data_IF_885613649502
#
_entry.id   IF_885613649502
#
_cell.length_a   1.000
_cell.length_b   1.000
_cell.length_c   1.000
_cell.angle_alpha   90.00
_cell.angle_beta   90.00
_cell.angle_gamma   90.00
#
_symmetry.space_group_name_H-M   'P 1'
#
loop_
_entity.id
_entity.type
_entity.pdbx_description
1 polymer ?
#
# COMPACT_ATOMS: atom_id res chain seq x y z
N UNK A 1 8.78 -31.73 3.50
CA UNK A 1 7.78 -33.04 2.82
C UNK A 1 7.11 -33.48 4.14
N UNK A 2 5.63 -34.50 3.54
CA UNK A 2 5.22 -35.09 4.74
C UNK A 2 5.68 -35.83 5.36
N UNK A 3 7.23 -36.82 4.99
CA UNK A 3 8.29 -37.50 5.72
C UNK A 3 9.16 -36.84 6.54
N UNK A 4 9.25 -35.32 6.82
CA UNK A 4 9.67 -35.00 7.86
C UNK A 4 9.39 -34.50 9.14
N UNK A 5 9.78 -34.76 10.39
CA UNK A 5 9.10 -34.58 11.72
C UNK A 5 7.88 -33.59 11.55
N UNK A 6 8.29 -31.98 11.13
CA UNK A 6 6.99 -31.24 11.16
C UNK A 6 5.62 -31.22 9.83
N UNK A 7 6.38 -31.45 8.78
CA UNK A 7 5.46 -32.11 7.76
C UNK A 7 4.49 -33.37 7.98
N UNK A 8 5.32 -34.13 8.53
CA UNK A 8 4.24 -35.45 9.67
C UNK A 8 2.87 -34.91 9.68
N UNK A 9 3.60 -33.74 11.11
CA UNK A 9 2.60 -33.15 11.95
C UNK A 9 1.34 -32.42 10.95
N UNK A 10 1.88 -31.66 10.11
CA UNK A 10 1.04 -30.91 9.41
C UNK A 10 0.04 -31.68 8.30
N UNK A 11 0.69 -32.89 8.10
CA UNK A 11 -0.37 -33.96 7.29
C UNK A 11 -1.22 -34.87 7.58
N UNK A 12 -0.87 -35.05 9.47
CA UNK A 12 -1.67 -35.45 10.53
C UNK A 12 -2.73 -34.43 11.01
N UNK A 13 -2.66 -33.01 10.99
CA UNK A 13 -3.53 -32.27 10.79
C UNK A 13 -4.31 -32.04 9.84
N UNK A 14 -4.52 -32.57 8.99
CA UNK A 14 -5.34 -32.31 7.94
C UNK A 14 -4.88 -31.71 6.77
N UNK A 15 -3.47 -31.39 6.63
CA UNK A 15 -2.87 -30.58 4.79
C UNK A 15 -2.14 -31.82 5.08
N UNK A 16 -1.75 -32.37 3.95
CA UNK A 16 -0.84 -33.39 3.00
C UNK A 16 0.42 -32.62 2.66
N UNK A 17 0.07 -31.39 1.53
CA UNK A 17 0.75 -30.69 0.85
C UNK A 17 1.28 -29.86 1.44
N UNK A 18 2.63 -29.30 1.09
CA UNK A 18 3.06 -28.19 1.70
C UNK A 18 2.01 -26.81 1.37
N UNK A 19 2.15 -25.38 1.78
CA UNK A 19 1.81 -24.31 1.89
C UNK A 19 2.18 -23.27 1.13
N UNK A 20 3.36 -23.87 0.07
CA UNK A 20 3.83 -22.65 -1.23
C UNK A 20 4.34 -21.20 -0.15
N UNK A 21 5.08 -21.25 0.82
CA UNK A 21 5.59 -20.59 2.09
C UNK A 21 6.78 -19.70 1.09
N UNK A 22 6.28 -18.34 0.54
CA UNK A 22 7.74 -17.60 -0.61
C UNK A 22 7.85 -16.55 0.51
N UNK A 23 7.45 -15.93 1.22
CA UNK A 23 8.66 -14.77 2.33
C UNK A 23 8.65 -15.12 4.19
N UNK A 24 9.57 -14.79 4.53
CA UNK A 24 9.65 -15.34 6.10
C UNK A 24 10.44 -14.09 6.75
N UNK A 25 9.66 -13.59 7.25
CA UNK A 25 10.30 -11.99 8.26
C UNK A 25 11.41 -12.62 9.21
N UNK A 26 12.43 -12.31 9.60
CA UNK A 26 13.20 -12.51 10.25
C UNK A 26 13.22 -11.35 11.54
N UNK A 27 13.23 -11.32 12.70
CA UNK A 27 13.09 -10.07 13.60
C UNK A 27 11.05 -9.30 13.36
N UNK A 28 11.28 -8.28 14.21
CA UNK A 28 9.85 -7.34 14.05
C UNK A 28 10.34 -6.56 15.02
N UNK A 29 10.49 -5.31 14.38
CA UNK A 29 10.94 -3.77 15.29
C UNK A 29 12.15 -3.93 15.98
N UNK A 30 13.13 -4.66 15.33
CA UNK A 30 14.36 -5.04 16.61
C UNK A 30 15.27 -3.46 16.44
N UNK A 31 15.58 -3.72 18.15
CA UNK A 31 16.88 -3.00 17.82
C UNK A 31 17.94 -3.37 17.62
N UNK A 32 18.96 -3.10 16.63
CA UNK A 32 19.78 -3.63 15.77
C UNK A 32 21.18 -3.29 16.84
N UNK A 33 21.23 -4.35 17.29
CA UNK A 33 22.26 -4.40 18.57
C UNK A 33 23.30 -4.97 18.21
N UNK A 34 24.67 -5.34 18.31
CA UNK A 34 25.33 -6.72 17.89
C UNK A 34 24.51 -7.90 18.03
N UNK A 35 24.43 -8.11 19.21
CA UNK A 35 24.13 -9.66 19.53
C UNK A 35 22.16 -9.74 18.67
N UNK A 36 21.65 -8.40 17.93
CA UNK A 36 21.01 -8.47 16.66
C UNK A 36 21.52 -9.58 15.36
N UNK A 37 22.12 -8.38 15.71
CA UNK A 37 23.15 -8.79 13.80
C UNK A 37 23.97 -10.09 13.64
N UNK A 38 24.51 -10.91 15.05
CA UNK A 38 25.32 -11.88 15.00
C UNK A 38 23.63 -12.94 14.96
N UNK A 39 22.73 -13.24 15.42
CA UNK A 39 21.46 -13.96 15.38
C UNK A 39 20.81 -14.00 14.55
N UNK A 40 20.46 -12.07 13.70
CA UNK A 40 20.02 -12.52 12.45
C UNK A 40 20.94 -12.95 10.98
N UNK A 41 22.68 -12.69 11.36
CA UNK A 41 23.26 -13.48 10.35
C UNK A 41 23.24 -15.58 10.63
N UNK A 42 23.09 -15.60 11.60
CA UNK A 42 23.19 -16.96 11.89
C UNK A 42 21.81 -17.88 11.64
N UNK A 43 20.54 -16.97 11.95
CA UNK A 43 19.41 -17.66 11.38
C UNK A 43 19.13 -17.34 9.86
N UNK A 44 19.62 -16.29 9.14
CA UNK A 44 19.43 -15.79 7.72
C UNK A 44 20.29 -16.79 6.99
N UNK A 45 21.54 -17.07 7.19
CA UNK A 45 22.38 -18.29 6.49
C UNK A 45 21.91 -19.69 6.42
N UNK A 46 21.46 -20.11 7.50
CA UNK A 46 20.45 -21.42 8.37
C UNK A 46 19.40 -21.60 6.90
N UNK A 47 18.57 -20.57 6.93
CA UNK A 47 17.55 -20.24 6.30
C UNK A 47 17.94 -20.06 4.67
N UNK A 48 18.77 -19.29 4.38
CA UNK A 48 19.02 -19.56 2.70
C UNK A 48 20.08 -20.83 2.44
N UNK A 49 20.76 -21.49 3.31
CA UNK A 49 21.52 -22.50 3.03
C UNK A 49 20.04 -23.71 2.91
N UNK A 50 19.22 -23.71 3.53
CA UNK A 50 18.09 -24.41 3.28
C UNK A 50 16.90 -24.68 2.27
N UNK A 51 16.79 -23.22 2.19
CA UNK A 51 15.45 -22.56 1.31
C UNK A 51 16.27 -21.47 0.62
N UNK A 52 17.06 -21.81 -0.48
CA UNK A 52 17.14 -21.09 -1.20
C UNK A 52 16.84 -19.76 -1.97
N UNK A 53 15.60 -20.02 -2.28
CA UNK A 53 14.41 -19.49 -2.86
C UNK A 53 13.40 -18.37 -2.38
N UNK A 54 13.90 -18.66 -0.69
CA UNK A 54 12.78 -18.22 0.54
C UNK A 54 12.90 -16.66 0.13
N UNK A 55 12.13 -15.91 0.27
CA UNK A 55 12.49 -14.26 0.09
C UNK A 55 12.30 -13.90 1.82
N UNK A 56 13.75 -13.46 2.21
CA UNK A 56 13.93 -13.44 3.90
C UNK A 56 13.46 -11.67 3.43
N UNK A 57 12.39 -11.36 4.99
CA UNK A 57 12.61 -9.87 4.87
C UNK A 57 12.97 -9.48 6.53
N UNK A 58 14.36 -8.57 6.43
CA UNK A 58 14.93 -8.60 7.20
C UNK A 58 13.91 -7.38 7.78
N UNK A 59 14.29 -6.76 9.65
CA UNK A 59 13.80 -5.44 9.83
C UNK A 59 14.46 -4.83 10.02
N UNK A 60 14.41 -3.08 10.09
CA UNK A 60 14.97 -2.05 9.88
C UNK A 60 13.93 -1.16 11.13
N UNK A 61 13.98 -1.54 11.94
CA UNK A 61 13.12 -1.17 13.07
C UNK A 61 12.06 -0.28 13.36
N UNK A 62 11.51 0.25 13.88
CA UNK A 62 10.14 0.58 14.19
C UNK A 62 9.91 1.96 13.39
N UNK A 63 10.68 2.81 12.64
CA UNK A 63 10.20 4.13 12.50
C UNK A 63 11.26 4.19 11.08
N UNK A 64 10.43 5.37 10.76
CA UNK A 64 11.10 5.55 9.13
C UNK A 64 12.57 6.29 9.19
N UNK A 65 12.46 6.59 10.77
CA UNK A 65 14.22 6.99 10.52
C UNK A 65 15.15 6.41 12.26
N UNK A 66 16.14 7.16 12.19
CA UNK A 66 16.70 6.28 13.39
C UNK A 66 18.04 5.63 13.39
N UNK A 67 18.57 5.20 14.47
CA UNK A 67 19.51 4.38 14.42
C UNK A 67 19.59 2.90 14.24
N UNK A 68 18.55 2.57 14.48
CA UNK A 68 18.35 1.05 13.60
C UNK A 68 17.69 1.05 12.39
N UNK A 69 16.90 2.53 11.96
CA UNK A 69 16.74 2.37 10.41
C UNK A 69 17.95 2.03 10.15
N UNK A 70 18.91 3.25 10.23
CA UNK A 70 20.04 3.12 9.54
C UNK A 70 20.70 1.92 9.84
N UNK A 71 21.19 1.49 10.51
CA UNK A 71 21.46 0.43 10.78
C UNK A 71 21.25 -1.20 9.95
N UNK A 72 20.00 -1.01 10.27
CA UNK A 72 19.18 -2.24 9.64
C UNK A 72 19.23 -2.36 8.37
N UNK A 73 19.00 -1.10 7.85
CA UNK A 73 19.26 -0.87 5.78
C UNK A 73 21.07 -0.99 6.11
N UNK A 74 22.32 -0.71 6.53
CA UNK A 74 23.40 -1.37 6.61
C UNK A 74 23.72 -2.88 6.34
N UNK A 75 22.83 -2.88 7.24
CA UNK A 75 23.13 -4.62 7.59
C UNK A 75 22.35 -5.80 6.47
N UNK A 76 21.30 -5.46 6.00
CA UNK A 76 20.63 -5.81 5.22
C UNK A 76 21.59 -5.75 3.45
N UNK A 77 21.45 -4.44 3.24
CA UNK A 77 22.63 -4.13 2.14
C UNK A 77 23.83 -4.68 1.87
N UNK A 78 24.78 -4.84 3.16
CA UNK A 78 25.45 -5.81 3.24
C UNK A 78 25.86 -7.52 2.95
N UNK A 79 24.43 -7.79 3.43
CA UNK A 79 24.01 -9.14 3.32
C UNK A 79 23.09 -9.55 2.37
N UNK A 80 23.39 -9.20 1.47
CA UNK A 80 22.29 -8.71 0.34
C UNK A 80 20.80 -9.35 0.50
N UNK A 81 20.08 -9.01 1.84
CA UNK A 81 19.08 -9.46 2.00
C UNK A 81 18.03 -9.21 0.87
N UNK A 82 17.29 -9.93 0.18
CA UNK A 82 15.98 -9.58 -0.44
C UNK A 82 14.89 -8.36 -0.57
N UNK A 83 14.71 -8.42 1.12
CA UNK A 83 13.61 -7.22 1.17
C UNK A 83 13.90 -7.12 2.71
N UNK A 84 13.88 -5.83 2.88
CA UNK A 84 13.51 -5.07 4.67
C UNK A 84 12.11 -4.79 5.05
N UNK A 85 11.63 -4.45 5.77
CA UNK A 85 10.69 -4.27 6.40
C UNK A 85 10.82 -2.85 6.88
N UNK A 86 9.95 -1.90 6.54
CA UNK A 86 9.84 -0.62 6.86
C UNK A 86 8.49 -0.64 7.31
N UNK A 87 8.55 0.45 8.89
CA UNK A 87 6.98 0.56 9.54
C UNK A 87 7.03 2.49 10.02
N UNK A 88 5.56 2.92 9.69
CA UNK A 88 5.73 4.22 9.90
C UNK A 88 4.38 4.07 10.54
N UNK A 89 4.20 4.98 11.81
CA UNK A 89 2.70 5.23 12.04
C UNK A 89 2.82 7.01 12.32
N UNK A 90 2.11 7.65 11.71
CA UNK A 90 2.81 8.79 10.99
C UNK A 90 1.40 10.05 10.89
N UNK A 91 1.78 11.22 11.50
CA UNK A 91 0.53 12.48 11.15
C UNK A 91 -0.35 12.13 9.64
N UNK A 92 -1.28 12.55 9.05
CA UNK A 92 -0.97 12.95 7.49
C UNK A 92 -0.67 13.73 7.06
N UNK A 93 -0.23 14.68 7.74
CA UNK A 93 0.94 15.47 6.95
C UNK A 93 2.29 15.00 6.36
N UNK A 94 2.53 13.88 7.40
CA UNK A 94 3.49 13.44 7.32
C UNK A 94 3.78 12.23 5.84
N UNK A 95 2.32 11.90 5.62
CA UNK A 95 2.16 10.79 4.60
C UNK A 95 2.25 11.29 2.91
N UNK A 96 1.55 13.09 3.42
CA UNK A 96 1.52 14.05 2.11
C UNK A 96 2.82 14.39 1.54
N UNK A 97 3.73 15.02 2.55
CA UNK A 97 4.97 15.17 2.49
C UNK A 97 5.79 14.14 1.95
N UNK A 98 5.66 13.12 2.08
CA UNK A 98 6.44 11.89 1.83
C UNK A 98 6.29 11.25 1.00
N UNK A 99 5.68 11.97 0.01
CA UNK A 99 4.72 11.30 -1.32
C UNK A 99 6.02 11.06 -2.61
N UNK A 100 7.32 11.53 -2.26
CA UNK A 100 8.64 11.30 -3.31
C UNK A 100 9.28 10.23 -2.12
N UNK A 101 9.41 9.90 -1.13
CA UNK A 101 10.75 9.16 -0.25
C UNK A 101 11.08 8.01 -1.21
N UNK A 102 10.67 7.29 -1.70
CA UNK A 102 10.92 6.00 -2.36
C UNK A 102 11.38 6.29 -3.88
N UNK A 103 11.67 7.77 -4.58
CA UNK A 103 11.76 8.32 -5.76
C UNK A 103 13.67 8.40 -5.65
N UNK A 104 14.02 8.25 -4.64
CA UNK A 104 15.55 8.09 -4.56
C UNK A 104 15.94 7.42 -3.75
N UNK A 105 15.57 6.22 -3.78
CA UNK A 105 15.95 4.94 -2.83
C UNK A 105 16.90 4.17 -4.51
N UNK A 106 18.17 3.53 -3.85
CA UNK A 106 18.99 2.99 -4.82
C UNK A 106 17.76 1.37 -5.19
N UNK A 107 18.34 1.63 -6.16
CA UNK A 107 17.31 0.48 -6.89
C UNK A 107 18.19 -0.62 -6.81
N UNK A 108 19.05 -0.69 -6.75
CA UNK A 108 20.25 -1.80 -6.73
C UNK A 108 20.28 -2.78 -5.09
N UNK A 109 19.69 -2.02 -3.94
CA UNK A 109 19.53 -1.99 -2.89
C UNK A 109 18.56 -3.09 -2.74
N UNK A 110 18.27 -3.99 -1.14
CA UNK A 110 17.15 -4.82 -1.03
C UNK A 110 16.08 -3.96 -1.42
N UNK A 111 15.14 -4.80 -2.20
CA UNK A 111 13.72 -3.72 -1.77
C UNK A 111 12.56 -3.77 -0.60
N UNK A 112 11.92 -3.47 -0.73
CA UNK A 112 11.06 -2.70 0.67
C UNK A 112 9.55 -3.69 0.80
N UNK A 113 9.10 -3.75 2.08
CA UNK A 113 8.03 -4.32 2.62
C UNK A 113 7.41 -3.32 3.12
N UNK A 114 6.44 -2.52 2.91
CA UNK A 114 6.40 -1.50 4.06
C UNK A 114 5.13 -2.08 5.06
N UNK A 115 5.79 -3.17 5.54
CA UNK A 115 4.73 -3.80 6.75
C UNK A 115 3.71 -3.60 7.44
N UNK A 116 4.25 -1.77 7.93
CA UNK A 116 3.39 -1.44 8.89
C UNK A 116 2.75 -0.17 8.35
N UNK A 117 1.82 0.08 8.22
CA UNK A 117 1.31 1.99 8.18
C UNK A 117 0.02 2.52 8.74
N UNK A 118 -0.02 3.62 9.29
CA UNK A 118 -0.92 3.88 9.24
C UNK A 118 -1.23 5.38 9.46
N UNK A 119 -2.13 6.27 9.21
CA UNK A 119 -1.82 7.85 9.82
C UNK A 119 -2.72 8.50 11.11
N UNK A 120 -2.40 7.88 12.33
CA UNK A 120 -3.00 7.65 13.34
C UNK A 120 -4.56 8.12 13.61
N UNK A 121 -5.28 7.83 12.61
CA UNK A 121 -6.40 8.50 12.70
C UNK A 121 -7.75 7.33 10.97
N UNK A 122 -8.63 7.82 11.88
CA UNK A 122 -9.83 6.88 10.36
C UNK A 122 -10.87 8.05 10.28
N UNK A 123 -10.54 9.06 9.85
CA UNK A 123 -11.18 9.91 9.21
C UNK A 123 -11.27 9.96 7.56
N UNK A 124 -11.78 10.71 6.80
CA UNK A 124 -11.71 10.62 5.34
C UNK A 124 -10.62 11.24 5.10
N UNK A 125 -9.91 12.37 5.56
CA UNK A 125 -8.49 13.03 5.67
C UNK A 125 -7.53 12.45 5.85
N UNK A 126 -7.29 11.26 6.86
CA UNK A 126 -6.77 10.63 7.37
C UNK A 126 -6.29 9.48 5.95
N UNK A 127 -7.16 8.78 5.45
CA UNK A 127 -7.89 7.67 4.29
C UNK A 127 -7.09 8.60 3.10
N UNK A 128 -7.49 9.57 2.94
CA UNK A 128 -7.15 10.38 1.66
C UNK A 128 -5.21 10.57 1.68
N UNK A 129 -5.12 10.97 2.44
CA UNK A 129 -3.35 11.25 3.08
C UNK A 129 -3.05 9.95 2.65
N UNK A 130 -3.36 8.83 2.84
CA UNK A 130 -2.71 7.82 2.85
C UNK A 130 -2.82 7.34 1.04
N UNK A 131 -3.94 7.42 0.68
CA UNK A 131 -4.33 7.25 -0.70
C UNK A 131 -3.39 7.54 -1.70
N UNK A 132 -2.70 9.27 -1.21
CA UNK A 132 -1.84 9.76 -2.09
C UNK A 132 -0.77 9.28 -1.94
N UNK A 133 -0.05 8.84 -1.01
CA UNK A 133 0.97 8.01 -0.34
C UNK A 133 1.18 6.61 -1.25
N UNK A 134 0.20 6.19 -1.29
CA UNK A 134 -0.14 4.53 -2.06
C UNK A 134 0.35 5.22 -3.06
N UNK A 135 0.28 6.51 -3.92
CA UNK A 135 0.46 6.58 -5.45
C UNK A 135 1.49 6.23 -5.46
N UNK A 136 2.45 6.80 -4.53
CA UNK A 136 4.38 6.90 -4.51
C UNK A 136 4.57 5.10 -4.41
N UNK A 137 4.01 4.31 -3.82
CA UNK A 137 4.16 2.89 -3.50
C UNK A 137 4.07 2.42 -5.28
N UNK A 138 2.85 2.97 -5.77
CA UNK A 138 2.73 2.37 -7.28
C UNK A 138 3.55 3.20 -8.02
N UNK A 139 4.15 4.09 -7.96
CA UNK A 139 5.29 4.76 -8.87
C UNK A 139 6.22 4.01 -8.80
N UNK A 140 6.94 3.63 -7.63
CA UNK A 140 8.18 2.51 -7.00
C UNK A 140 7.94 1.41 -7.13
N UNK A 141 7.35 0.49 -7.47
CA UNK A 141 6.99 -0.74 -7.25
C UNK A 141 8.31 -1.52 -7.64
N UNK A 142 9.20 -0.95 -8.15
CA UNK A 142 10.35 -1.53 -8.51
C UNK A 142 11.09 -1.60 -7.06
N UNK A 143 10.97 -0.66 -6.36
CA UNK A 143 11.53 -0.73 -4.84
C UNK A 143 10.51 -1.15 -3.31
N UNK A 144 9.11 -0.37 -3.67
CA UNK A 144 8.31 -1.72 -3.30
C UNK A 144 7.42 -2.36 -3.70
N UNK A 145 7.90 -3.76 -3.05
CA UNK A 145 7.13 -4.57 -4.07
C UNK A 145 5.66 -5.60 -3.05
N UNK A 146 5.77 -4.97 -1.84
CA UNK A 146 4.63 -5.15 -0.37
C UNK A 146 4.06 -4.06 0.32
N UNK A 147 3.07 -4.00 0.77
CA UNK A 147 2.40 -2.75 1.81
C UNK A 147 1.32 -3.83 2.07
N UNK A 148 1.28 -3.19 4.11
CA UNK A 148 0.37 -3.89 4.55
C UNK A 148 -0.35 -2.66 5.60
N UNK A 149 -1.21 -2.21 5.44
CA UNK A 149 -2.46 -1.39 6.54
C UNK A 149 -1.71 -2.50 7.34
N UNK A 150 -1.78 -1.52 8.69
CA UNK A 150 -1.47 -2.29 10.20
C UNK A 150 -2.20 -1.08 11.13
N UNK A 151 -3.01 -1.59 12.58
CA UNK A 151 -3.24 -2.82 12.72
C UNK A 151 -4.82 -3.57 11.66
N UNK A 152 -5.03 -4.76 11.52
CA UNK A 152 -6.47 -5.21 10.83
C UNK A 152 -7.63 -4.71 11.33
N UNK A 153 -7.60 -5.58 12.41
CA UNK A 153 -9.06 -6.37 12.89
C UNK A 153 -8.85 -5.43 14.86
N UNK A 154 -10.14 -5.03 14.61
CA UNK A 154 -10.53 -4.44 16.51
C UNK A 154 -11.53 -4.99 16.50
N UNK A 155 -11.69 -5.49 17.92
CA UNK A 155 -13.00 -6.00 18.69
C UNK A 155 -13.32 -4.63 19.64
N UNK A 156 -15.04 -4.09 19.54
CA UNK A 156 -15.47 -3.34 19.93
C UNK A 156 -15.21 -3.98 21.46
N UNK A 157 -14.84 -2.88 22.66
CA UNK A 157 -14.83 -3.08 23.70
C UNK A 157 -13.52 -4.12 24.12
N UNK A 158 -12.74 -4.13 22.86
CA UNK A 158 -11.40 -5.05 23.41
C UNK A 158 -10.31 -4.62 22.26
N UNK A 159 -10.04 -3.42 22.38
CA UNK A 159 -9.25 -2.55 21.38
C UNK A 159 -7.93 -2.21 22.71
N UNK A 160 -6.62 -2.40 21.91
CA UNK A 160 -4.97 -2.11 22.29
C UNK A 160 -4.59 -0.98 21.83
N UNK A 161 -5.36 -0.90 20.20
CA UNK A 161 -4.69 0.38 19.58
C UNK A 161 -5.60 0.83 18.81
N UNK A 162 -5.28 2.07 18.37
CA UNK A 162 -6.52 2.66 17.44
C UNK A 162 -5.24 3.67 17.06
N UNK A 163 -5.91 3.54 15.24
CA UNK A 163 -7.20 3.21 14.32
C UNK A 163 -6.85 1.95 14.00
N UNK A 164 -7.24 1.00 13.81
CA UNK A 164 -7.55 -0.46 12.73
C UNK A 164 -8.31 -0.09 11.70
N UNK A 165 -8.17 -1.41 10.97
CA UNK A 165 -8.97 -1.27 9.39
C UNK A 165 -10.05 -1.41 9.44
N UNK A 166 -10.52 -2.43 10.67
CA UNK A 166 -12.05 -3.24 10.02
C UNK A 166 -12.40 -3.38 12.02
N UNK A 167 -13.19 -2.38 11.84
CA UNK A 167 -13.78 -2.37 13.72
C UNK A 167 -15.32 -3.70 13.76
N UNK A 168 -15.06 -4.19 14.86
CA UNK A 168 -16.21 -5.56 14.83
C UNK A 168 -17.00 -6.10 16.03
N UNK A 169 -17.88 -5.94 16.17
CA UNK A 169 -18.69 -6.77 17.13
C UNK A 169 -19.55 -7.86 16.96
N UNK A 170 -19.94 -8.82 18.04
CA UNK A 170 -20.40 -9.65 18.02
C UNK A 170 -21.73 -10.00 16.72
N UNK A 171 -22.19 -9.21 16.09
CA UNK A 171 -23.27 -8.75 15.01
C UNK A 171 -22.66 -7.90 13.80
N UNK A 172 -21.77 -7.30 13.98
CA UNK A 172 -22.03 -6.28 12.96
C UNK A 172 -20.29 -5.78 12.71
N UNK A 173 -19.86 -5.58 11.46
CA UNK A 173 -18.30 -5.32 10.63
C UNK A 173 -18.89 -3.66 9.99
N UNK A 174 -18.17 -3.16 10.41
CA UNK A 174 -17.69 -1.57 10.37
C UNK A 174 -16.68 -1.47 9.63
N UNK A 175 -15.97 -1.91 8.67
CA UNK A 175 -14.95 -1.11 7.88
C UNK A 175 -14.99 0.23 7.89
N UNK A 176 -14.04 0.77 7.85
CA UNK A 176 -13.36 2.19 7.99
C UNK A 176 -12.78 2.90 6.68
N UNK A 177 -12.73 4.20 6.54
CA UNK A 177 -12.47 4.66 5.27
C UNK A 177 -11.58 4.62 4.93
N UNK A 178 -10.46 4.08 5.62
CA UNK A 178 -9.34 3.90 4.93
C UNK A 178 -9.34 2.54 4.65
N UNK A 179 -9.98 1.41 4.71
CA UNK A 179 -10.53 0.49 4.40
C UNK A 179 -10.83 0.35 2.90
N UNK A 180 -11.53 1.27 2.61
CA UNK A 180 -12.33 1.63 1.54
C UNK A 180 -10.87 2.53 0.48
N UNK A 181 -9.89 2.87 1.43
CA UNK A 181 -8.91 3.14 0.18
C UNK A 181 -7.80 2.15 -0.12
N UNK A 182 -7.77 1.11 0.99
CA UNK A 182 -6.82 0.15 0.79
C UNK A 182 -7.68 -0.82 -0.15
N UNK A 183 -9.12 -1.04 -0.45
CA UNK A 183 -9.65 -1.82 -1.15
C UNK A 183 -9.76 -1.22 -2.66
N UNK A 184 -10.22 -0.03 -2.79
CA UNK A 184 -9.89 0.72 -4.09
C UNK A 184 -8.85 0.47 -4.83
N UNK A 185 -7.15 0.36 -4.19
CA UNK A 185 -6.28 -0.07 -4.52
C UNK A 185 -6.26 -1.47 -5.10
N UNK A 186 -6.53 -2.32 -3.78
CA UNK A 186 -5.94 -3.59 -4.10
C UNK A 186 -6.98 -4.83 -5.25
N UNK A 187 -8.00 -3.55 -5.42
CA UNK A 187 -8.89 -4.38 -6.37
C UNK A 187 -8.82 -3.54 -8.29
N UNK A 188 -7.91 -2.53 -7.83
CA UNK A 188 -7.84 -1.82 -9.18
C UNK A 188 -6.13 -1.45 -8.96
N UNK A 189 -5.29 -2.45 -8.82
CA UNK A 189 -4.00 -2.97 -8.88
C UNK A 189 -3.68 -3.01 -10.40
N UNK A 190 -2.43 -3.00 -10.94
CA UNK A 190 -1.63 -3.17 -12.25
C UNK A 190 -0.33 -3.62 -12.23
N UNK A 191 0.20 -4.33 -12.98
CA UNK A 191 1.40 -4.39 -13.41
C UNK A 191 2.61 -3.87 -13.55
N UNK A 192 1.81 -2.67 -14.28
CA UNK A 192 3.49 -1.94 -14.79
C UNK A 192 2.60 -0.44 -14.29
N UNK A 193 3.73 0.09 -14.35
CA UNK A 193 3.28 1.93 -14.15
C UNK A 193 3.26 2.91 -14.86
N UNK A 194 2.78 3.26 -15.65
CA UNK A 194 2.30 4.33 -16.68
C UNK A 194 2.72 5.76 -16.18
N UNK A 195 3.94 6.30 -16.97
CA UNK A 195 4.05 7.98 -16.11
C UNK A 195 3.66 8.26 -17.80
N UNK A 196 3.46 9.84 -17.05
CA UNK A 196 3.28 11.06 -17.96
C UNK A 196 1.71 10.99 -19.11
N UNK A 197 0.82 10.12 -18.19
CA UNK A 197 -0.34 10.20 -18.57
C UNK A 197 -1.47 11.44 -17.62
N UNK A 198 -1.17 11.42 -16.54
CA UNK A 198 -1.95 12.67 -15.61
C UNK A 198 -0.90 13.69 -15.38
N UNK A 199 -1.16 14.98 -15.43
CA UNK A 199 -0.18 16.14 -15.32
C UNK A 199 -1.36 16.77 -14.20
N UNK A 200 -0.75 16.45 -12.56
CA UNK A 200 -1.34 17.62 -11.54
C UNK A 200 -1.44 18.80 -11.72
N UNK A 201 -2.24 19.74 -11.09
CA UNK A 201 -2.94 21.15 -11.24
C UNK A 201 -1.34 21.65 -10.87
N UNK A 202 -1.38 23.26 -12.23
CA UNK A 202 -0.17 24.02 -12.03
C UNK A 202 0.23 24.48 -10.31
N UNK A 203 1.37 24.48 -10.59
CA UNK A 203 1.95 25.03 -8.87
C UNK A 203 1.57 24.06 -7.82
N UNK A 204 1.52 22.89 -7.94
CA UNK A 204 1.22 21.69 -7.08
C UNK A 204 3.48 21.14 -7.27
N UNK A 205 3.56 21.94 -5.68
CA UNK A 205 5.18 21.31 -5.73
C UNK A 205 5.57 19.61 -4.98
N UNK A 206 6.31 19.58 -5.03
CA UNK A 206 6.38 18.53 -3.93
C UNK A 206 5.72 18.15 -3.04
N UNK A 207 5.55 17.46 -2.62
CA UNK A 207 5.04 16.79 -0.97
C UNK A 207 3.13 17.80 -0.84
N UNK A 208 2.77 17.61 -1.97
CA UNK A 208 1.48 18.13 -1.83
C UNK A 208 -0.15 17.65 -1.42
N UNK A 209 -0.96 18.17 -1.31
CA UNK A 209 -2.15 17.83 -1.30
C UNK A 209 -2.69 16.90 -2.20
N UNK A 210 -2.24 16.84 -3.61
CA UNK A 210 -2.90 16.07 -4.91
C UNK A 210 -1.41 15.18 -5.25
N UNK A 211 -2.33 14.29 -5.15
CA UNK A 211 -1.28 13.06 -6.05
C UNK A 211 -1.95 12.54 -7.21
N UNK A 212 -1.23 11.25 -8.00
CA UNK A 212 -1.94 10.52 -9.23
C UNK A 212 -0.85 9.57 -9.20
N UNK A 213 -1.73 8.28 -9.88
CA UNK A 213 -0.90 6.89 -10.50
C UNK A 213 -1.70 6.73 -11.54
N UNK A 214 -1.23 6.34 -12.61
CA UNK A 214 -1.50 5.32 -13.97
C UNK A 214 -1.03 4.10 -13.61
N UNK A 215 -1.80 2.91 -13.47
CA UNK A 215 -1.41 1.75 -14.06
C UNK A 215 -1.79 0.75 -14.84
N UNK A 216 -1.16 -0.19 -15.66
CA UNK A 216 -1.54 -1.27 -16.64
C UNK A 216 -1.82 -3.03 -15.91
N UNK A 217 -3.02 -3.37 -15.99
CA UNK A 217 -3.03 -4.80 -15.53
C UNK A 217 -2.35 -5.91 -16.45
N UNK A 218 -1.28 -5.78 -16.80
CA UNK A 218 -1.18 -7.04 -17.83
C UNK A 218 -1.99 -7.71 -18.09
N UNK A 219 -2.34 -8.66 -17.43
CA UNK A 219 -4.21 -9.52 -17.60
C UNK A 219 -4.66 -9.56 -18.43
N UNK A 220 -5.23 -8.18 -18.17
CA UNK A 220 -6.15 -7.94 -18.76
C UNK A 220 -6.37 -6.56 -19.61
N UNK A 221 -5.13 -6.05 -19.82
CA UNK A 221 -5.15 -4.99 -20.61
C UNK A 221 -5.39 -4.02 -19.79
N UNK A 222 -6.41 -3.16 -19.14
CA UNK A 222 -6.94 -2.56 -18.57
C UNK A 222 -6.06 -1.57 -17.65
N UNK A 223 -6.05 0.09 -17.92
CA UNK A 223 -5.63 1.09 -17.34
C UNK A 223 -6.43 1.58 -16.15
N UNK A 224 -5.56 2.44 -15.38
CA UNK A 224 -6.64 2.45 -13.95
C UNK A 224 -5.84 3.71 -13.65
N UNK A 225 -6.47 4.88 -13.84
CA UNK A 225 -5.78 6.21 -13.09
C UNK A 225 -6.53 6.01 -11.95
N UNK A 226 -5.73 6.80 -10.69
CA UNK A 226 -6.20 7.09 -9.56
C UNK A 226 -5.97 8.37 -9.28
N UNK A 227 -6.49 9.55 -8.63
CA UNK A 227 -6.70 11.18 -8.73
C UNK A 227 -6.47 10.89 -7.25
N UNK A 228 -6.29 11.47 -6.21
CA UNK A 228 -6.53 11.95 -5.10
C UNK A 228 -5.97 13.24 -5.07
N UNK A 229 -7.28 14.25 -4.16
CA UNK A 229 -7.24 15.49 -4.05
C UNK A 229 -7.49 15.51 -2.17
N UNK A 230 -6.40 15.52 -1.35
CA UNK A 230 -6.60 15.88 -0.13
C UNK A 230 -6.82 17.36 0.41
N UNK A 231 -7.17 18.49 -0.53
CA UNK A 231 -6.91 19.66 -0.21
C UNK A 231 -8.49 19.84 -0.14
N UNK A 232 -8.66 21.72 0.17
CA UNK A 232 -10.20 22.00 0.61
C UNK A 232 -10.55 22.21 -0.44
N UNK A 233 -10.59 22.84 -1.79
CA UNK A 233 -11.08 22.90 -3.02
C UNK A 233 -10.99 22.11 -4.06
N UNK A 234 -11.28 21.63 -5.63
CA UNK A 234 -11.73 21.03 -5.89
C UNK A 234 -10.35 21.60 -7.07
N UNK A 235 -9.84 19.97 -7.58
CA UNK A 235 -8.47 20.76 -8.03
C UNK A 235 -8.60 19.41 -9.62
N UNK A 236 -8.05 20.53 -10.77
CA UNK A 236 -7.96 20.34 -12.13
C UNK A 236 -6.93 19.20 -12.30
N UNK A 237 -7.42 17.75 -12.84
CA UNK A 237 -6.14 16.80 -13.39
C UNK A 237 -6.12 16.89 -14.85
N UNK A 238 -4.82 16.93 -15.41
CA UNK A 238 -4.95 16.77 -16.85
C UNK A 238 -4.61 15.90 -17.27
N UNK A 239 -5.75 14.59 -18.19
CA UNK A 239 -5.11 13.54 -17.89
C UNK A 239 -5.09 13.03 -19.91
N UNK A 240 -3.75 12.64 -20.39
CA UNK A 240 -3.67 12.21 -21.87
C UNK A 240 -3.20 10.67 -22.18
N UNK A 241 -4.16 10.16 -22.70
CA UNK A 241 -4.50 8.68 -22.70
C UNK A 241 -3.95 8.63 -24.14
N UNK A 242 -3.68 9.58 -25.14
CA UNK A 242 -3.28 9.31 -26.30
C UNK A 242 -2.03 8.18 -26.61
N UNK A 243 -1.17 8.43 -25.93
CA UNK A 243 0.22 7.71 -26.27
C UNK A 243 -0.49 6.11 -25.66
N UNK A 244 -1.82 5.74 -25.08
CA UNK A 244 -1.84 4.50 -24.55
C UNK A 244 -3.12 3.80 -26.10
N UNK A 245 -2.84 2.92 -26.90
CA UNK A 245 -3.33 2.72 -27.75
C UNK A 245 -4.69 1.45 -27.12
N UNK A 246 -5.81 1.44 -27.86
CA UNK A 246 -6.77 0.21 -28.19
C UNK A 246 -7.44 0.29 -26.56
N UNK A 247 -7.81 0.94 -25.80
CA UNK A 247 -8.28 1.40 -24.81
C UNK A 247 -10.37 1.64 -25.43
N UNK A 248 -11.00 0.80 -24.46
CA UNK A 248 -12.24 1.55 -24.60
C UNK A 248 -12.61 2.92 -23.64
N UNK A 249 -12.97 3.64 -24.07
CA UNK A 249 -12.82 4.61 -23.15
C UNK A 249 -14.89 4.78 -22.48
N UNK A 250 -15.03 4.07 -22.68
CA UNK A 250 -16.55 3.45 -21.90
C UNK A 250 -15.71 2.85 -21.14
N UNK A 251 -15.80 3.96 -19.37
CA UNK A 251 -14.70 3.15 -18.27
C UNK A 251 -15.88 3.45 -17.26
N UNK A 252 -15.24 3.20 -16.39
CA UNK A 252 -15.60 2.69 -15.04
C UNK A 252 -15.25 3.51 -13.71
N UNK A 253 -15.76 4.76 -13.23
CA UNK A 253 -15.47 5.68 -12.25
C UNK A 253 -16.17 5.15 -10.85
N UNK A 254 -15.30 5.08 -9.53
CA UNK A 254 -15.69 5.40 -8.24
C UNK A 254 -15.16 6.57 -8.28
N UNK A 255 -16.15 7.16 -7.28
CA UNK A 255 -15.68 8.48 -6.28
C UNK A 255 -15.52 8.06 -4.63
N UNK A 256 -14.66 7.89 -4.04
CA UNK A 256 -14.77 8.11 -2.70
C UNK A 256 -14.12 9.46 -2.04
N UNK A 257 -15.33 10.16 -1.41
CA UNK A 257 -15.32 11.65 -1.50
C UNK A 257 -16.42 11.77 -0.17
N UNK A 258 -16.42 12.88 0.51
CA UNK A 258 -17.14 13.30 2.03
C UNK A 258 -16.62 14.61 2.85
N UNK A 259 -17.14 14.46 3.96
CA UNK A 259 -16.44 15.55 4.79
C UNK A 259 -15.46 15.20 5.42
N UNK A 260 -14.14 16.43 5.76
CA UNK A 260 -12.73 16.12 5.89
C UNK A 260 -12.40 15.06 7.21
N UNK A 261 -13.70 15.24 8.19
CA UNK A 261 -13.77 14.68 9.61
C UNK A 261 -14.59 13.38 9.58
N UNK A 262 -15.15 13.44 8.38
CA UNK A 262 -16.10 12.31 8.42
C UNK A 262 -15.40 10.95 8.44
N UNK A 263 -16.18 9.54 9.27
CA UNK A 263 -15.92 8.07 9.72
C UNK A 263 -16.83 7.56 9.50
N UNK A 264 -16.90 6.30 9.46
CA UNK A 264 -17.50 5.06 9.60
C UNK A 264 -17.91 4.78 11.24
N UNK A 265 -18.73 4.40 11.78
CA UNK A 265 -18.84 3.86 13.15
C UNK A 265 -19.79 2.97 13.25
N UNK A 266 -20.08 2.10 14.79
CA UNK A 266 -21.12 1.27 14.95
C UNK A 266 -22.48 1.89 14.41
N UNK A 267 -22.69 3.12 15.09
CA UNK A 267 -24.38 3.82 14.77
C UNK A 267 -24.14 4.21 13.29
N UNK A 268 -23.13 4.31 12.84
CA UNK A 268 -23.44 4.95 11.48
C UNK A 268 -22.36 4.63 10.25
N UNK A 269 -22.19 2.68 9.34
CA UNK A 269 -21.39 1.89 9.71
C UNK A 269 -21.00 2.42 8.00
N UNK A 270 -21.67 3.35 7.49
CA UNK A 270 -21.93 3.60 5.81
C UNK A 270 -21.87 5.29 5.87
N UNK A 271 -21.25 5.71 6.26
CA UNK A 271 -21.06 7.45 6.41
C UNK A 271 -20.46 7.71 4.92
N UNK A 272 -19.24 7.31 5.10
CA UNK A 272 -18.47 7.30 3.25
C UNK A 272 -18.36 5.98 3.26
N UNK A 273 -18.85 6.16 1.79
CA UNK A 273 -18.55 4.75 0.76
C UNK A 273 -17.99 5.24 -0.56
N UNK A 274 -17.48 3.97 -1.26
CA UNK A 274 -17.00 4.21 -2.32
C UNK A 274 -18.21 4.42 -3.25
N UNK A 275 -18.40 5.13 -4.29
CA UNK A 275 -19.52 5.09 -5.11
C UNK A 275 -19.31 4.86 -6.76
N UNK A 276 -19.63 4.52 -7.64
CA UNK A 276 -19.48 3.55 -8.42
C UNK A 276 -20.30 4.17 -10.13
N UNK A 277 -19.96 4.41 -10.73
CA UNK A 277 -20.84 5.14 -11.90
C UNK A 277 -20.17 4.38 -13.02
N UNK A 278 -21.01 4.71 -14.62
CA UNK A 278 -20.20 4.51 -15.81
C UNK A 278 -19.67 5.80 -16.38
N UNK A 279 -18.84 5.78 -16.73
CA UNK A 279 -18.10 6.92 -17.37
C UNK A 279 -17.35 7.00 -18.82
N UNK A 280 -17.27 8.48 -19.53
CA UNK A 280 -17.15 8.16 -20.63
C UNK A 280 -15.68 8.91 -20.52
N UNK A 281 -14.96 8.44 -20.75
CA UNK A 281 -13.53 9.18 -20.87
C UNK A 281 -13.39 9.84 -22.38
N UNK A 282 -12.21 10.87 -22.41
CA UNK A 282 -11.88 11.45 -23.70
C UNK A 282 -10.66 10.94 -23.71
N UNK A 283 -10.08 10.81 -25.12
CA UNK A 283 -8.87 10.72 -25.47
C UNK A 283 -7.52 11.52 -24.73
N UNK A 284 -7.82 13.02 -24.51
CA UNK A 284 -7.69 14.09 -23.86
C UNK A 284 -9.15 14.72 -23.07
N UNK A 285 -8.47 14.74 -21.52
CA UNK A 285 -9.91 15.48 -20.29
C UNK A 285 -8.86 16.22 -19.57
N UNK A 286 -9.83 16.98 -18.96
CA UNK A 286 -10.02 17.83 -17.61
C UNK A 286 -10.83 17.15 -16.48
N UNK A 287 -10.18 16.42 -15.63
CA UNK A 287 -11.16 15.88 -14.77
C UNK A 287 -11.18 16.63 -13.43
N UNK A 288 -11.75 17.17 -12.62
CA UNK A 288 -12.28 17.98 -11.22
C UNK A 288 -12.37 17.13 -10.23
N UNK A 289 -11.30 16.71 -9.36
CA UNK A 289 -11.64 16.05 -8.03
C UNK A 289 -11.83 16.68 -7.27
N UNK A 290 -12.88 16.73 -6.61
CA UNK A 290 -13.35 17.35 -5.28
C UNK A 290 -12.48 17.39 -3.98
N UNK A 291 -13.05 18.35 -3.15
CA UNK A 291 -11.93 18.44 -2.02
C UNK A 291 -12.24 16.72 -1.19
N UNK A 292 -11.01 16.40 -0.67
CA UNK A 292 -10.97 15.02 0.34
C UNK A 292 -11.88 13.66 -0.74
N UNK A 293 -10.97 13.61 -1.77
CA UNK A 293 -11.21 12.60 -2.73
C UNK A 293 -10.17 11.79 -2.99
N UNK A 294 -10.49 9.87 -3.32
CA UNK A 294 -10.28 9.26 -4.12
C UNK A 294 -11.12 9.55 -5.76
N UNK A 295 -10.56 9.37 -6.19
CA UNK A 295 -11.35 8.66 -7.61
C UNK A 295 -10.46 8.00 -8.41
N UNK A 296 -11.28 6.70 -8.82
CA UNK A 296 -10.47 5.44 -9.29
C UNK A 296 -11.72 5.36 -10.86
N UNK A 297 -10.43 5.56 -12.05
CA UNK A 297 -11.31 5.81 -13.44
C UNK A 297 -10.46 4.42 -14.26
N UNK A 298 -11.45 3.40 -14.15
CA UNK A 298 -10.58 1.74 -15.18
C UNK A 298 -11.52 1.96 -16.59
N UNK A 299 -10.28 1.82 -16.97
CA UNK A 299 -11.17 2.11 -19.14
C UNK A 299 -10.71 0.70 -19.16
N UNK A 300 -11.17 -0.54 -19.99
CA UNK A 300 -10.51 -1.53 -20.73
C UNK A 300 -10.10 -1.87 -21.70
N UNK A 301 -8.72 -2.18 -21.65
CA UNK A 301 -7.58 -2.16 -22.99
C UNK A 301 -7.93 -3.59 -23.74
N UNK A 302 -6.71 -3.83 -24.61
CA UNK A 302 -7.03 -4.47 -25.09
C UNK A 302 -5.57 -5.41 -24.65
N UNK A 303 -5.45 -6.68 -24.53
CA UNK A 303 -3.88 -7.68 -24.39
C UNK A 303 -2.74 -7.12 -25.63
#
# INVERSE_FOLDING_TARGET
PATSTWGAKRAAAGHPAPFNLEYVGIGNEDKITPEFEERFKMIYAAVHAKYPKMQVIGTVGPSPKGEDYDKGWALASQLNVPLVDEHYYEKPKWFLTNNRRYDTYDRRKPKVYLGEYASWGNTLFNAVAEAAYMTSLERNGDVVQLASYAPLLAKEGHTQWNPDLIYFNNSTVVPTVNYYVQQLFGQNQGTEYVAGVVTPPAGAVADTTVAASCVRDAKTGDVILKLVNASTTAQPFQVDLSGLKGLNLAATRTIFTGDKDAKNTFVSPNTVIPKTAAYKAKSRFSYEAQPYSLTVIRMRGKR
#
